data_IF_709585266515
#
_entry.id   IF_709585266515
#
_cell.length_a   1.000
_cell.length_b   1.000
_cell.length_c   1.000
_cell.angle_alpha   90.00
_cell.angle_beta   90.00
_cell.angle_gamma   90.00
#
_symmetry.space_group_name_H-M   'P 1'
#
loop_
_entity.id
_entity.type
_entity.pdbx_description
1 polymer ?
#
# COMPACT_ATOMS: atom_id res chain seq x y z
N UNK A 1 -0.97 11.50 -7.23
CA UNK A 1 -2.09 10.35 -6.66
C UNK A 1 -1.46 8.72 -7.58
N UNK A 2 -0.83 8.05 -6.77
CA UNK A 2 -0.44 7.13 -6.84
C UNK A 2 -2.01 5.77 -6.49
N UNK A 3 -2.01 4.79 -7.55
CA UNK A 3 -3.35 3.67 -6.52
C UNK A 3 -2.16 1.95 -6.48
N UNK A 4 -2.14 1.76 -5.82
CA UNK A 4 -1.15 0.61 -5.55
C UNK A 4 -2.02 -0.73 -5.14
N UNK A 5 -2.59 -1.34 -5.79
CA UNK A 5 -3.02 -2.51 -5.98
C UNK A 5 -1.81 -3.89 -5.01
N UNK A 6 -2.51 -4.52 -4.23
CA UNK A 6 -1.69 -5.45 -3.53
C UNK A 6 -0.20 -5.08 -2.99
N UNK A 7 -0.40 -3.64 -2.23
CA UNK A 7 0.86 -2.58 -1.58
C UNK A 7 1.22 -3.02 -0.81
N UNK A 8 0.82 -4.12 0.03
CA UNK A 8 1.07 -4.72 1.43
C UNK A 8 1.44 -6.07 1.29
N UNK A 9 1.76 -6.25 -0.13
CA UNK A 9 2.71 -7.99 -0.57
C UNK A 9 4.24 -7.02 -0.81
N UNK A 10 4.88 -8.03 -1.27
CA UNK A 10 6.19 -8.25 -1.23
C UNK A 10 6.50 -6.97 -2.45
N UNK A 11 5.85 -7.07 -3.52
CA UNK A 11 6.29 -6.14 -4.63
C UNK A 11 6.16 -4.49 -4.57
N UNK A 12 4.60 -4.78 -3.94
CA UNK A 12 3.69 -3.97 -3.73
C UNK A 12 4.58 -2.92 -2.83
N UNK A 13 4.69 -3.49 -1.59
CA UNK A 13 5.45 -2.28 -0.79
C UNK A 13 6.75 -1.99 -1.22
N UNK A 14 7.76 -2.77 -1.93
CA UNK A 14 8.54 -1.99 -2.74
C UNK A 14 8.72 -1.41 -3.39
N UNK A 15 7.68 -1.10 -4.29
CA UNK A 15 7.12 0.10 -4.93
C UNK A 15 6.85 0.92 -4.32
N UNK A 16 5.82 1.24 -3.42
CA UNK A 16 5.74 2.08 -2.60
C UNK A 16 7.09 2.96 -1.80
N UNK A 17 7.65 2.00 -1.62
CA UNK A 17 9.25 2.60 -0.72
C UNK A 17 9.92 3.16 -1.94
N UNK A 18 9.79 2.85 -3.09
CA UNK A 18 10.29 3.44 -4.33
C UNK A 18 9.71 4.62 -4.27
N UNK A 19 8.50 5.20 -4.56
CA UNK A 19 7.98 6.46 -4.53
C UNK A 19 8.60 7.20 -3.15
N UNK A 20 8.49 6.94 -2.41
CA UNK A 20 8.51 7.42 -1.07
C UNK A 20 10.20 7.60 -1.00
N UNK A 21 10.80 7.39 -1.77
CA UNK A 21 11.86 8.11 -1.69
C UNK A 21 12.05 9.14 -2.74
N UNK A 22 11.70 8.82 -3.56
CA UNK A 22 11.28 9.74 -4.62
C UNK A 22 10.60 10.90 -4.42
N UNK A 23 10.20 10.80 -3.08
CA UNK A 23 9.31 12.24 -2.23
C UNK A 23 7.87 11.99 -3.12
N UNK A 24 7.56 11.19 -3.31
CA UNK A 24 6.44 10.64 -3.90
C UNK A 24 5.64 10.22 -2.34
N UNK A 25 4.49 10.37 -1.64
CA UNK A 25 3.60 10.10 -0.62
C UNK A 25 2.24 9.81 -1.13
N UNK A 26 1.87 10.93 -1.75
CA UNK A 26 0.51 10.35 -2.38
C UNK A 26 -0.10 9.37 -2.55
N UNK A 27 -0.24 8.24 -2.24
CA UNK A 27 -0.58 6.97 -2.66
C UNK A 27 -1.34 6.14 -1.66
N UNK A 28 -2.48 6.03 -2.35
CA UNK A 28 -3.35 5.02 -2.02
C UNK A 28 -3.18 3.58 -2.25
N UNK A 29 -3.02 2.83 -0.86
CA UNK A 29 -2.76 0.71 -1.14
C UNK A 29 -4.47 0.70 -1.06
N UNK A 30 -4.50 -0.09 -1.98
CA UNK A 30 -5.42 -0.93 -1.83
C UNK A 30 -5.04 -2.74 -1.70
N UNK A 31 -5.60 -3.12 -0.50
CA UNK A 31 -4.86 -4.49 -0.47
C UNK A 31 -5.88 -5.68 0.53
N UNK A 32 -5.93 -6.71 0.61
CA UNK A 32 -6.45 -7.69 1.89
C UNK A 32 -5.43 -8.15 2.63
N UNK A 33 -5.32 -7.32 3.79
CA UNK A 33 -4.51 -7.95 5.03
C UNK A 33 -4.79 -9.11 5.36
N UNK A 34 -6.12 -9.54 5.61
CA UNK A 34 -6.40 -10.60 6.40
C UNK A 34 -5.65 -11.37 7.93
N UNK A 35 -5.51 -12.25 7.91
CA UNK A 35 -4.49 -13.28 9.12
C UNK A 35 -3.17 -12.77 9.04
N UNK A 36 -2.75 -12.94 7.80
CA UNK A 36 -1.66 -12.46 7.34
C UNK A 36 -0.39 -11.42 7.87
N UNK A 37 0.90 -11.22 8.60
CA UNK A 37 1.09 -10.59 8.87
C UNK A 37 2.08 -9.68 7.83
N UNK A 38 1.57 -9.75 6.38
CA UNK A 38 1.79 -8.88 5.67
C UNK A 38 1.57 -6.96 5.78
N UNK A 39 0.90 -6.62 6.71
CA UNK A 39 0.34 -5.59 7.15
C UNK A 39 1.74 -4.57 8.07
N UNK A 40 2.51 -5.77 8.27
CA UNK A 40 3.96 -5.72 9.00
C UNK A 40 4.69 -4.77 7.52
N UNK A 41 4.67 -5.08 6.42
CA UNK A 41 5.44 -4.26 4.88
C UNK A 41 5.14 -2.50 5.38
N UNK A 42 3.63 -2.53 5.82
CA UNK A 42 2.93 -0.90 5.19
C UNK A 42 3.47 0.33 6.73
N UNK A 43 3.89 -0.78 7.61
CA UNK A 43 4.41 -0.24 8.77
C UNK A 43 5.60 1.04 8.33
N UNK A 44 6.61 0.84 7.33
CA UNK A 44 7.47 1.48 7.33
C UNK A 44 7.44 2.54 5.92
N UNK A 45 6.07 2.92 5.37
CA UNK A 45 5.60 3.45 3.88
C UNK A 45 4.80 4.83 4.58
N UNK A 46 5.30 5.80 3.55
CA UNK A 46 4.53 6.93 3.64
C UNK A 46 3.46 6.64 2.59
N UNK A 47 1.64 6.62 2.93
CA UNK A 47 0.72 6.66 2.25
C UNK A 47 -0.08 7.63 2.61
N UNK A 48 -0.97 7.93 2.03
CA UNK A 48 -2.79 8.66 1.81
C UNK A 48 -3.50 8.14 2.78
N UNK A 49 -3.63 6.45 2.70
CA UNK A 49 -4.78 5.48 2.86
C UNK A 49 -4.38 4.01 2.31
N UNK A 50 -5.17 3.41 3.27
CA UNK A 50 -5.05 2.29 2.90
C UNK A 50 -6.82 1.97 3.06
N UNK A 51 -7.46 1.27 1.86
CA UNK A 51 -8.58 0.76 1.49
C UNK A 51 -8.27 -1.10 1.68
N UNK A 52 -9.40 -1.38 2.03
CA UNK A 52 -9.74 -2.95 2.12
C UNK A 52 -10.30 -2.73 0.50
N UNK A 53 -9.51 -4.29 -0.10
CA UNK A 53 -9.74 -4.07 -1.91
C UNK A 53 -11.43 -4.26 -1.87
N UNK A 54 -12.22 -4.61 -0.90
CA UNK A 54 -13.66 -5.05 -1.14
C UNK A 54 -14.40 -4.24 -0.64
N UNK A 55 -13.90 -2.48 -0.40
CA UNK A 55 -14.52 -1.45 -0.22
C UNK A 55 -14.23 -0.92 -1.42
N UNK A 56 -12.96 -1.08 -2.17
CA UNK A 56 -12.52 -0.37 -3.38
C UNK A 56 -13.49 -0.25 -4.56
N UNK A 57 -14.13 -1.17 -4.88
CA UNK A 57 -14.97 -1.31 -5.69
C UNK A 57 -16.60 -0.95 -6.18
N UNK A 58 -16.73 -0.35 -4.65
CA UNK A 58 -17.89 0.58 -4.68
C UNK A 58 -18.57 1.35 -4.95
#
# INVERSE_FOLDING_TARGET
>A
MHIVTGGAGFIGSAYVAKLNKEGIDNVIIVDWLGESDKWKNLRKLRYEDYIDKDDFLQ
#
